data_IF_956529066073
#
_entry.id   IF_956529066073
#
_cell.length_a   1.000
_cell.length_b   1.000
_cell.length_c   1.000
_cell.angle_alpha   90.00
_cell.angle_beta   90.00
_cell.angle_gamma   90.00
#
_symmetry.space_group_name_H-M   'P 1'
#
loop_
_entity.id
_entity.type
_entity.pdbx_description
1 polymer ?
#
# COMPACT_ATOMS: atom_id res chain seq x y z
N UNK A 1 -4.22 24.34 -3.54
CA UNK A 1 -3.53 23.22 -4.14
C UNK A 1 -4.89 21.94 -3.60
N UNK A 2 -4.30 21.71 -1.97
CA UNK A 2 -5.89 20.66 -1.15
C UNK A 2 -7.25 20.97 -1.60
N UNK A 3 -7.68 21.78 -1.49
CA UNK A 3 -9.06 22.25 -1.78
C UNK A 3 -9.30 21.41 -3.03
N UNK A 4 -8.71 21.83 -4.20
CA UNK A 4 -9.22 21.51 -5.90
C UNK A 4 -9.06 19.84 -5.58
N UNK A 5 -7.90 19.35 -4.88
CA UNK A 5 -7.68 17.44 -4.73
C UNK A 5 -9.24 17.43 -3.98
N UNK A 6 -9.24 17.91 -2.32
CA UNK A 6 -10.53 17.36 -2.00
C UNK A 6 -11.86 17.24 -2.51
N UNK A 7 -12.40 18.14 -3.15
CA UNK A 7 -13.24 18.23 -4.19
C UNK A 7 -14.00 18.07 -5.41
N UNK A 8 -12.20 17.40 -5.99
CA UNK A 8 -11.88 16.04 -7.03
C UNK A 8 -12.52 15.11 -6.39
N UNK A 9 -11.95 14.25 -5.30
CA UNK A 9 -12.42 13.16 -4.76
C UNK A 9 -13.40 13.16 -4.34
N UNK A 10 -14.10 14.26 -3.46
CA UNK A 10 -15.27 14.02 -2.94
C UNK A 10 -16.53 14.31 -4.00
N UNK A 11 -16.18 14.54 -5.54
CA UNK A 11 -17.10 14.61 -6.66
C UNK A 11 -17.39 13.41 -6.70
N UNK A 12 -17.02 11.83 -6.64
CA UNK A 12 -17.37 10.61 -6.82
C UNK A 12 -17.02 9.74 -5.48
N UNK A 13 -17.20 10.11 -4.44
CA UNK A 13 -16.88 9.33 -2.81
C UNK A 13 -17.07 7.84 -3.22
N UNK A 14 -18.02 7.44 -3.42
CA UNK A 14 -18.29 5.79 -3.81
C UNK A 14 -17.33 5.39 -4.84
N UNK A 15 -17.29 5.67 -5.83
CA UNK A 15 -16.06 4.79 -6.32
C UNK A 15 -14.75 5.43 -6.57
N UNK A 16 -14.23 6.50 -5.57
CA UNK A 16 -12.97 6.44 -5.07
C UNK A 16 -13.12 5.82 -3.68
N UNK A 17 -13.96 4.97 -2.92
CA UNK A 17 -14.08 4.40 -2.33
C UNK A 17 -13.42 3.15 -2.46
N UNK A 18 -14.08 2.63 -3.31
CA UNK A 18 -14.56 1.23 -4.12
C UNK A 18 -13.44 1.14 -4.38
N UNK A 19 -12.58 2.03 -5.41
CA UNK A 19 -10.62 2.01 -6.00
C UNK A 19 -9.84 1.67 -4.48
N UNK A 20 -10.32 2.71 -3.60
CA UNK A 20 -8.93 2.44 -2.66
C UNK A 20 -9.28 1.37 -1.48
N UNK A 21 -10.53 0.84 -1.42
CA UNK A 21 -10.80 -0.60 -0.43
C UNK A 21 -10.85 -1.88 -1.02
N UNK A 22 -11.06 -1.89 -2.97
CA UNK A 22 -11.04 -3.10 -3.68
C UNK A 22 -9.44 -3.26 -4.03
N UNK A 23 -9.02 -2.48 -5.26
CA UNK A 23 -8.10 -2.38 -5.95
C UNK A 23 -6.79 -1.91 -5.33
N UNK A 24 -6.80 -0.84 -5.10
CA UNK A 24 -5.99 0.22 -4.33
C UNK A 24 -5.33 -0.46 -3.09
N UNK A 25 -6.32 -1.18 -2.21
CA UNK A 25 -5.55 -2.18 -0.79
C UNK A 25 -5.39 -3.21 -1.16
N UNK A 26 -5.65 -3.90 -2.35
CA UNK A 26 -4.73 -5.00 -2.70
C UNK A 26 -3.18 -4.55 -3.23
N UNK A 27 -3.24 -4.02 -4.29
CA UNK A 27 -1.78 -3.09 -4.67
C UNK A 27 -1.28 -2.72 -3.66
N UNK A 28 -1.64 -1.69 -2.58
CA UNK A 28 -0.76 -1.08 -1.33
C UNK A 28 0.17 -2.63 -0.43
N UNK A 29 -0.80 -3.43 -0.37
CA UNK A 29 -0.31 -5.10 0.53
C UNK A 29 0.81 -5.77 -0.66
N UNK A 30 0.36 -5.76 -1.91
CA UNK A 30 1.65 -6.31 -2.59
C UNK A 30 2.73 -5.84 -2.54
N UNK A 31 2.79 -4.11 -2.91
CA UNK A 31 3.52 -3.44 -2.90
C UNK A 31 4.56 -3.47 -1.57
N UNK A 32 3.99 -3.42 -0.60
CA UNK A 32 4.81 -3.62 1.03
C UNK A 32 5.22 -4.76 1.20
N UNK A 33 4.46 -6.23 0.78
CA UNK A 33 5.52 -6.81 0.42
C UNK A 33 6.65 -7.29 -0.55
N UNK A 34 6.88 -6.22 -1.11
CA UNK A 34 7.88 -6.71 -2.39
C UNK A 34 8.95 -5.61 -2.16
N UNK A 35 8.28 -5.05 -1.00
CA UNK A 35 9.68 -3.67 0.22
C UNK A 35 10.20 -4.69 0.84
N UNK A 36 9.56 -5.54 1.26
CA UNK A 36 10.54 -6.21 2.60
C UNK A 36 11.17 -7.25 2.32
N UNK A 37 11.71 -7.27 1.68
CA UNK A 37 13.43 -8.09 1.25
C UNK A 37 14.19 -7.22 1.84
N UNK A 38 14.30 -5.99 1.68
CA UNK A 38 14.86 -5.15 1.62
C UNK A 38 15.20 -4.71 3.45
N UNK A 39 14.32 -5.03 4.11
CA UNK A 39 14.70 -4.45 5.45
C UNK A 39 14.21 -5.64 6.29
N UNK A 40 13.98 -7.06 5.99
CA UNK A 40 13.78 -8.36 6.66
C UNK A 40 14.99 -8.74 6.59
N UNK A 41 15.32 -9.89 7.30
CA UNK A 41 16.46 -10.63 7.49
C UNK A 41 16.76 -11.64 6.59
N UNK A 42 17.68 -12.22 5.78
CA UNK A 42 17.52 -13.16 5.03
C UNK A 42 16.98 -14.63 5.97
N UNK A 43 16.49 -15.63 5.80
CA UNK A 43 15.72 -16.80 6.37
C UNK A 43 17.25 -18.06 6.21
N UNK A 44 16.79 -18.76 7.07
CA UNK A 44 17.94 -19.56 7.61
C UNK A 44 18.43 -20.57 6.04
N UNK A 45 17.63 -20.63 5.43
CA UNK A 45 17.76 -20.86 4.04
C UNK A 45 19.33 -20.06 3.06
N UNK A 46 19.53 -18.96 3.05
CA UNK A 46 20.39 -18.15 2.59
C UNK A 46 19.48 -17.01 1.78
N UNK A 47 18.17 -17.19 1.52
CA UNK A 47 17.12 -16.66 0.64
C UNK A 47 16.11 -15.67 1.64
N UNK A 48 15.05 -14.94 0.92
CA UNK A 48 14.58 -13.56 1.48
C UNK A 48 13.05 -14.79 2.04
N UNK A 49 12.93 -14.13 3.47
CA UNK A 49 12.26 -14.90 4.47
C UNK A 49 10.21 -14.81 3.62
N UNK A 50 10.47 -15.63 2.70
CA UNK A 50 9.09 -15.73 2.12
C UNK A 50 7.56 -15.94 3.17
N UNK A 51 7.48 -16.10 4.25
CA UNK A 51 6.87 -16.55 5.41
C UNK A 51 6.01 -15.18 5.84
N UNK A 52 6.93 -14.28 6.16
CA UNK A 52 6.46 -13.00 6.50
C UNK A 52 5.87 -12.46 5.05
N UNK A 53 6.05 -11.81 4.03
CA UNK A 53 5.39 -11.87 2.97
C UNK A 53 3.77 -12.65 3.09
N UNK A 54 4.46 -14.09 3.07
CA UNK A 54 2.49 -14.83 2.61
C UNK A 54 1.78 -14.56 4.01
N UNK A 55 1.99 -14.31 5.00
CA UNK A 55 1.46 -13.97 6.24
C UNK A 55 1.04 -12.16 5.88
N UNK A 56 1.81 -11.45 6.07
CA UNK A 56 1.41 -9.96 5.95
C UNK A 56 0.75 -9.65 5.16
N UNK A 57 0.88 -10.12 3.88
CA UNK A 57 0.11 -9.72 2.38
C UNK A 57 -1.55 -9.46 2.72
N UNK A 58 -2.41 -10.54 3.33
CA UNK A 58 -3.52 -10.72 3.59
C UNK A 58 -4.02 -9.97 4.70
N UNK A 59 -2.98 -9.81 5.86
CA UNK A 59 -2.96 -9.06 6.89
C UNK A 59 -2.74 -7.61 6.89
N UNK A 60 -2.23 -7.09 5.53
CA UNK A 60 -2.44 -5.69 5.25
C UNK A 60 -3.28 -5.15 4.36
N UNK A 61 -3.57 -6.03 3.80
CA UNK A 61 -4.77 -5.58 2.48
C UNK A 61 -5.92 -5.81 3.66
N UNK A 62 -6.15 -6.31 4.27
CA UNK A 62 -7.52 -6.48 5.82
C UNK A 62 -7.35 -5.07 6.30
N UNK A 63 -6.27 -4.84 6.97
CA UNK A 63 -5.97 -3.53 7.70
C UNK A 63 -5.98 -2.51 6.96
N UNK A 64 -5.73 -2.18 5.25
CA UNK A 64 -5.85 -1.07 4.73
C UNK A 64 -7.36 -1.28 3.86
N UNK A 65 -8.44 -2.27 4.27
CA UNK A 65 -9.57 -2.46 3.34
C UNK A 65 -10.54 -2.03 4.56
N UNK A 66 -10.37 -2.52 5.99
CA UNK A 66 -11.05 -1.89 6.73
C UNK A 66 -10.66 -0.55 7.24
N UNK A 67 -9.48 0.76 7.03
CA UNK A 67 -8.93 1.46 7.14
C UNK A 67 -10.14 2.16 5.83
N UNK A 68 -9.49 2.07 5.08
CA UNK A 68 -10.83 2.87 3.58
C UNK A 68 -12.16 2.48 3.77
N UNK A 69 -12.74 1.85 4.45
CA UNK A 69 -14.24 1.48 4.66
C UNK A 69 -14.50 2.87 5.76
N UNK A 70 -13.53 2.86 7.34
CA UNK A 70 -14.13 3.81 8.03
C UNK A 70 -13.21 5.13 8.05
N UNK A 71 -12.56 5.31 7.04
CA UNK A 71 -11.95 6.72 7.12
C UNK A 71 -12.98 7.70 6.43
N UNK A 72 -13.17 8.60 7.14
CA UNK A 72 -14.28 9.84 6.86
C UNK A 72 -13.82 10.86 5.39
N UNK A 73 -12.33 10.57 6.02
CA UNK A 73 -11.91 11.72 4.87
C UNK A 73 -11.18 10.93 3.65
N UNK A 74 -11.72 11.23 2.64
CA UNK A 74 -11.29 10.58 1.48
C UNK A 74 -10.44 11.06 1.39
N UNK A 75 -9.86 12.40 1.05
CA UNK A 75 -8.31 12.83 1.12
C UNK A 75 -7.40 12.29 1.91
N UNK A 76 -7.59 12.16 2.82
CA UNK A 76 -6.36 11.75 4.45
C UNK A 76 -6.51 10.24 3.58
N UNK A 77 -7.27 9.38 3.31
CA UNK A 77 -7.57 7.79 2.97
C UNK A 77 -6.73 7.80 1.44
N UNK A 78 -6.82 8.70 0.26
CA UNK A 78 -6.15 8.96 -0.60
C UNK A 78 -4.52 9.01 -0.07
N UNK A 79 -4.51 9.98 0.68
CA UNK A 79 -2.85 10.03 1.03
C UNK A 79 -1.81 9.13 1.56
N UNK A 80 -2.86 8.58 2.53
CA UNK A 80 -1.85 7.13 3.38
C UNK A 80 -1.98 6.57 2.22
N UNK A 81 -2.99 5.86 1.37
CA UNK A 81 -2.91 4.81 0.98
C UNK A 81 -2.38 5.13 -0.28
N UNK A 82 -2.20 6.03 -1.18
CA UNK A 82 -1.23 6.20 -2.04
C UNK A 82 0.35 6.60 -1.36
N UNK A 83 0.68 7.18 -0.40
CA UNK A 83 1.76 7.46 0.03
C UNK A 83 2.49 6.37 0.52
N UNK A 84 1.66 5.77 1.22
CA UNK A 84 2.25 3.76 1.58
C UNK A 84 2.82 3.30 0.53
N UNK A 85 1.72 2.90 -0.24
CA UNK A 85 2.23 2.07 -1.84
C UNK A 85 3.62 3.12 -2.59
N UNK A 86 3.50 4.21 -2.33
CA UNK A 86 4.50 4.94 -3.25
C UNK A 86 5.64 4.67 -2.42
N UNK A 87 5.81 5.06 -1.13
CA UNK A 87 7.21 4.41 -0.60
C UNK A 87 7.32 3.34 -1.12
N UNK A 88 6.46 2.22 -0.34
CA UNK A 88 7.12 0.98 -0.65
C UNK A 88 7.31 0.54 -1.78
N UNK A 89 6.48 0.89 -3.41
CA UNK A 89 6.55 0.62 -4.72
C UNK A 89 8.06 1.15 -4.90
N UNK A 90 8.69 2.76 -4.95
CA UNK A 90 9.62 2.74 -5.22
C UNK A 90 11.16 2.32 -4.36
N UNK A 91 10.81 1.95 -2.92
CA UNK A 91 11.86 1.12 -2.59
C UNK A 91 12.15 -0.06 -3.01
N UNK A 92 11.46 -0.71 -3.48
CA UNK A 92 10.73 -2.16 -4.61
C UNK A 92 11.75 -1.89 -6.00
N UNK A 93 11.24 -0.57 -6.89
CA UNK A 93 11.88 0.01 -7.95
C UNK A 93 13.49 -0.28 -7.67
N UNK A 94 13.45 0.79 -6.29
CA UNK A 94 15.00 0.92 -6.52
C UNK A 94 16.10 -0.38 -6.05
N UNK A 95 15.62 -1.05 -5.24
CA UNK A 95 15.74 -2.41 -5.41
C UNK A 95 16.31 -3.28 -6.76
N UNK A 96 15.33 -3.14 -7.54
CA UNK A 96 15.12 -3.92 -9.02
C UNK A 96 16.12 -2.97 -9.98
N UNK A 97 16.87 -1.97 -9.55
CA UNK A 97 17.91 -1.55 -10.12
C UNK A 97 19.15 -1.41 -9.94
N UNK A 98 19.02 -2.47 -8.49
CA UNK A 98 21.03 -2.23 -8.06
C UNK A 98 21.36 -1.40 -7.43
N UNK A 99 20.29 -0.13 -6.82
CA UNK A 99 20.70 1.26 -6.23
C UNK A 99 20.94 0.67 -4.77
N UNK A 100 20.41 -0.11 -4.09
CA UNK A 100 19.91 -0.81 -2.97
C UNK A 100 19.79 -2.16 -3.08
#
# INVERSE_FOLDING_TARGET
>A
MTERLRRALDARPRLTRWLLAGPGAVAAALLFAMAMPIWLPKGAAGIDNIVFPLILVPLIWAVVFVYACVEESLLRCVAVICGTAAVCGLTAAMAFTGWI
#
